data_IF_063865840902
#
_entry.id   IF_063865840902
#
_cell.length_a   1.000
_cell.length_b   1.000
_cell.length_c   1.000
_cell.angle_alpha   90.00
_cell.angle_beta   90.00
_cell.angle_gamma   90.00
#
_symmetry.space_group_name_H-M   'P 1'
#
loop_
_entity.id
_entity.type
_entity.pdbx_description
1 polymer ?
#
# COMPACT_ATOMS: atom_id res chain seq x y z
N UNK A 1 -8.67 3.09 -13.30
CA UNK A 1 -8.34 2.17 -13.58
C UNK A 1 -6.75 1.29 -13.33
N UNK A 2 -5.85 2.44 -13.54
CA UNK A 2 -4.44 2.05 -13.44
C UNK A 2 -3.70 1.87 -12.34
N UNK A 3 -4.55 2.57 -11.30
CA UNK A 3 -3.84 2.46 -9.73
C UNK A 3 -4.50 1.11 -9.37
N UNK A 4 -5.94 0.21 -10.02
CA UNK A 4 -5.99 -1.29 -9.24
C UNK A 4 -5.33 -2.20 -10.21
N UNK A 5 -4.68 -1.95 -11.13
CA UNK A 5 -4.01 -2.47 -11.84
C UNK A 5 -2.49 -2.86 -11.31
N UNK A 6 -1.71 -1.17 -10.58
CA UNK A 6 -0.68 -1.45 -10.16
C UNK A 6 -0.16 -1.78 -9.07
N UNK A 7 -1.77 -1.91 -7.95
CA UNK A 7 -1.77 -2.96 -6.61
C UNK A 7 -2.08 -3.86 -7.17
N UNK A 8 -2.64 -4.57 -7.71
CA UNK A 8 -2.60 -6.19 -8.32
C UNK A 8 -1.02 -6.66 -8.36
N UNK A 9 -0.26 -5.55 -9.67
CA UNK A 9 1.29 -6.17 -9.82
C UNK A 9 1.67 -6.28 -8.38
N UNK A 10 1.65 -5.35 -7.68
CA UNK A 10 2.13 -4.98 -6.11
C UNK A 10 2.29 -6.28 -5.02
N UNK A 11 0.85 -6.82 -5.47
CA UNK A 11 0.37 -7.75 -4.82
C UNK A 11 0.62 -9.37 -4.97
N UNK A 12 0.94 -9.03 -6.21
CA UNK A 12 1.39 -10.25 -6.92
C UNK A 12 2.52 -10.52 -7.15
N UNK A 13 3.54 -9.04 -7.07
CA UNK A 13 5.23 -9.78 -7.02
C UNK A 13 5.28 -9.46 -5.44
N UNK A 14 4.78 -9.02 -4.57
CA UNK A 14 5.58 -9.38 -3.17
C UNK A 14 4.81 -11.09 -2.33
N UNK A 15 3.47 -11.44 -3.16
CA UNK A 15 3.01 -12.98 -2.89
C UNK A 15 4.44 -13.58 -4.02
N UNK A 16 4.63 -13.29 -5.05
CA UNK A 16 5.62 -14.18 -5.66
C UNK A 16 7.20 -14.09 -4.83
N UNK A 17 7.53 -13.40 -3.48
CA UNK A 17 8.52 -13.12 -2.99
C UNK A 17 8.67 -14.25 -2.27
N UNK A 18 10.41 -14.67 -2.03
CA UNK A 18 10.93 -16.11 -1.30
C UNK A 18 11.57 -15.47 -0.53
N UNK A 19 11.91 -16.25 0.63
CA UNK A 19 12.91 -15.53 1.75
C UNK A 19 13.76 -17.09 1.99
N UNK A 20 15.21 -17.05 1.64
CA UNK A 20 16.04 -18.04 1.82
C UNK A 20 17.31 -17.26 2.08
N UNK A 21 17.60 -17.28 3.40
CA UNK A 21 19.00 -17.18 3.79
C UNK A 21 20.11 -18.25 3.42
N UNK A 22 21.37 -17.96 2.56
CA UNK A 22 22.19 -18.33 2.52
C UNK A 22 23.22 -18.51 3.22
N UNK A 23 24.20 -19.67 3.15
CA UNK A 23 25.63 -19.80 4.35
C UNK A 23 26.46 -18.45 3.88
N UNK A 24 26.96 -18.01 2.39
CA UNK A 24 27.43 -16.84 2.17
C UNK A 24 26.90 -15.49 2.67
N UNK A 25 25.20 -15.34 2.75
CA UNK A 25 24.59 -14.07 3.43
C UNK A 25 24.66 -14.51 5.01
N UNK A 26 24.77 -15.85 5.35
CA UNK A 26 24.66 -15.64 7.13
C UNK A 26 26.57 -14.81 7.37
N UNK A 27 27.08 -15.45 6.56
CA UNK A 27 28.84 -15.20 6.99
C UNK A 27 29.45 -13.39 6.53
N UNK A 28 28.25 -12.71 6.14
CA UNK A 28 28.22 -11.15 6.06
C UNK A 28 27.34 -10.26 7.13
N UNK A 29 26.65 -11.35 8.21
CA UNK A 29 25.98 -10.58 9.14
C UNK A 29 27.25 -10.46 10.45
N UNK A 30 26.25 -9.78 11.10
CA UNK A 30 26.72 -9.71 12.73
C UNK A 30 27.32 -11.06 13.36
N UNK A 31 28.65 -11.07 13.79
CA UNK A 31 29.11 -12.45 14.42
C UNK A 31 28.11 -12.83 15.33
N UNK A 32 27.45 -12.44 16.07
CA UNK A 32 26.32 -12.28 17.60
C UNK A 32 25.31 -13.08 17.00
N UNK A 33 24.34 -12.94 15.94
CA UNK A 33 23.42 -13.70 15.51
C UNK A 33 24.06 -15.13 14.59
N UNK A 34 25.40 -15.46 13.87
CA UNK A 34 25.57 -16.22 12.82
C UNK A 34 24.82 -17.63 13.75
N UNK A 35 25.27 -18.01 14.68
CA UNK A 35 25.30 -19.66 15.50
C UNK A 35 23.74 -19.70 15.59
N UNK A 36 22.88 -18.41 16.04
CA UNK A 36 21.43 -18.62 15.82
C UNK A 36 20.79 -19.04 15.35
N UNK A 37 21.32 -18.35 13.58
CA UNK A 37 20.56 -18.44 12.53
C UNK A 37 20.86 -19.90 11.56
N UNK A 38 21.44 -20.65 12.25
CA UNK A 38 22.25 -22.01 11.67
C UNK A 38 20.30 -22.88 11.43
N UNK A 39 19.75 -23.09 12.29
CA UNK A 39 18.50 -24.54 11.81
C UNK A 39 17.56 -23.38 10.61
N UNK A 40 17.65 -22.22 10.23
CA UNK A 40 17.20 -22.00 9.29
C UNK A 40 17.41 -21.26 7.53
N UNK A 41 19.34 -21.50 7.93
CA UNK A 41 19.91 -21.84 6.67
C UNK A 41 18.99 -22.32 5.82
N UNK A 42 19.40 -21.97 4.42
CA UNK A 42 19.00 -23.19 3.35
C UNK A 42 17.83 -23.15 3.34
N UNK A 43 16.94 -22.80 4.22
CA UNK A 43 15.26 -22.94 4.41
C UNK A 43 14.34 -21.86 3.33
N UNK A 44 13.67 -22.15 3.09
CA UNK A 44 12.54 -21.36 1.83
C UNK A 44 11.27 -21.39 2.47
N UNK A 45 10.85 -19.73 2.62
CA UNK A 45 9.77 -19.37 3.01
C UNK A 45 9.20 -18.46 1.88
N UNK A 46 7.70 -18.98 1.81
CA UNK A 46 7.16 -18.31 0.91
C UNK A 46 6.15 -16.82 1.41
N UNK A 47 6.69 -16.94 2.57
CA UNK A 47 6.26 -14.95 2.72
C UNK A 47 6.86 -14.25 4.06
N UNK A 48 6.84 -13.11 3.85
CA UNK A 48 7.45 -12.33 4.72
C UNK A 48 6.90 -12.18 6.43
N UNK A 49 5.79 -12.97 6.22
CA UNK A 49 5.64 -13.35 8.09
C UNK A 49 5.53 -14.52 8.55
N UNK A 50 5.81 -15.37 7.27
CA UNK A 50 6.24 -16.71 7.88
C UNK A 50 7.98 -16.99 7.58
N UNK A 51 8.75 -15.76 7.39
CA UNK A 51 9.80 -15.57 7.76
C UNK A 51 10.29 -15.10 8.89
N UNK A 52 9.31 -13.65 9.10
CA UNK A 52 9.74 -13.15 10.48
C UNK A 52 9.61 -13.91 11.70
N UNK A 53 8.48 -14.52 11.53
CA UNK A 53 7.99 -15.78 12.66
C UNK A 53 8.85 -16.51 12.94
N UNK A 54 10.20 -17.43 11.83
CA UNK A 54 10.92 -18.21 12.06
C UNK A 54 12.45 -17.66 12.58
N UNK A 55 12.86 -15.87 12.17
CA UNK A 55 13.03 -15.29 12.96
C UNK A 55 13.13 -15.24 14.32
N UNK A 56 11.92 -14.92 14.51
CA UNK A 56 11.36 -14.46 16.10
C UNK A 56 11.52 -15.95 16.83
N UNK A 57 11.12 -16.82 16.26
CA UNK A 57 11.84 -18.38 16.81
C UNK A 57 12.82 -18.76 17.21
N UNK A 58 13.98 -18.09 16.40
CA UNK A 58 15.44 -18.72 16.42
C UNK A 58 16.39 -17.68 17.47
N UNK A 59 16.52 -16.46 17.19
CA UNK A 59 16.72 -15.50 17.87
C UNK A 59 15.89 -14.55 19.09
N UNK A 60 14.54 -14.60 19.25
CA UNK A 60 14.00 -14.16 20.21
C UNK A 60 13.34 -12.52 19.79
N UNK A 61 12.44 -12.39 20.43
CA UNK A 61 11.94 -11.32 20.20
C UNK A 61 12.49 -10.00 19.67
N UNK A 62 13.59 -9.33 20.95
CA UNK A 62 14.58 -8.45 20.53
C UNK A 62 15.75 -8.25 19.50
N UNK A 63 16.14 -9.44 19.16
CA UNK A 63 17.23 -9.63 18.52
C UNK A 63 16.23 -10.00 16.82
N UNK A 64 15.48 -10.26 16.86
CA UNK A 64 14.93 -10.58 15.64
C UNK A 64 14.41 -8.96 14.86
N UNK A 65 13.93 -7.79 16.04
CA UNK A 65 13.66 -6.90 15.45
C UNK A 65 14.30 -6.08 15.64
N UNK A 66 15.46 -6.22 15.77
CA UNK A 66 17.14 -5.40 15.89
C UNK A 66 17.54 -5.56 14.20
N UNK A 67 17.46 -7.35 14.32
CA UNK A 67 18.27 -7.30 12.94
C UNK A 67 17.00 -7.57 11.38
N UNK A 68 15.85 -7.27 12.04
CA UNK A 68 14.62 -7.61 10.82
C UNK A 68 15.06 -6.93 9.47
N UNK A 69 15.25 -5.80 9.20
CA UNK A 69 15.82 -4.73 8.05
C UNK A 69 17.10 -5.71 7.41
N UNK A 70 18.27 -6.26 8.21
CA UNK A 70 19.14 -6.65 7.50
C UNK A 70 19.11 -7.91 6.99
N UNK A 71 18.06 -8.82 7.98
CA UNK A 71 17.82 -10.27 8.03
C UNK A 71 16.69 -10.50 6.49
N UNK A 72 15.90 -9.53 6.41
CA UNK A 72 14.96 -9.32 5.28
C UNK A 72 15.94 -9.20 4.05
N UNK A 73 16.44 -8.01 3.62
CA UNK A 73 17.02 -7.69 3.08
C UNK A 73 18.32 -8.61 2.41
N UNK A 74 18.72 -9.24 3.19
CA UNK A 74 19.67 -10.59 2.87
C UNK A 74 18.71 -12.12 2.33
N UNK A 75 17.81 -12.09 2.57
CA UNK A 75 17.45 -13.46 2.07
C UNK A 75 15.90 -13.13 1.36
N UNK A 76 15.42 -11.96 1.00
CA UNK A 76 14.48 -11.85 -0.11
C UNK A 76 15.07 -12.07 -1.31
N UNK A 77 14.07 -13.29 -1.98
CA UNK A 77 14.78 -13.08 -3.37
C UNK A 77 13.08 -12.85 -4.33
N UNK A 78 12.97 -11.49 -5.02
CA UNK A 78 11.91 -11.35 -5.64
C UNK A 78 12.55 -10.51 -6.89
N UNK A 79 11.44 -10.14 -7.93
CA UNK A 79 11.95 -9.39 -8.93
C UNK A 79 11.79 -7.57 -8.47
N UNK A 80 12.84 -7.13 -8.36
CA UNK A 80 12.86 -5.68 -7.98
C UNK A 80 12.47 -4.89 -9.18
N UNK A 81 12.67 -5.22 -10.09
CA UNK A 81 12.28 -3.95 -11.35
C UNK A 81 10.23 -4.19 -11.24
N UNK A 82 9.85 -5.18 -11.24
CA UNK A 82 8.64 -5.52 -10.83
C UNK A 82 7.83 -4.43 -10.05
N UNK A 83 8.56 -5.08 -8.54
CA UNK A 83 7.97 -4.19 -7.91
C UNK A 83 8.30 -2.21 -8.05
N UNK A 84 9.77 -1.81 -8.33
CA UNK A 84 9.99 -0.28 -8.61
C UNK A 84 8.67 -0.19 -9.88
N UNK A 85 8.66 -1.04 -11.15
CA UNK A 85 7.09 -0.27 -12.09
C UNK A 85 6.63 -0.50 -11.00
N UNK A 86 5.58 -1.67 -9.97
CA UNK A 86 4.29 -1.41 -9.69
C UNK A 86 4.10 -0.27 -8.81
N UNK A 87 5.36 0.70 -7.88
CA UNK A 87 5.32 1.56 -7.25
C UNK A 87 5.15 3.05 -7.75
N UNK A 88 6.11 2.90 -8.96
CA UNK A 88 6.17 4.23 -10.59
C UNK A 88 4.82 4.36 -10.36
N UNK A 89 4.03 3.39 -11.16
CA UNK A 89 2.82 2.99 -11.69
C UNK A 89 1.98 3.44 -11.20
N UNK A 90 1.98 3.59 -10.00
CA UNK A 90 0.85 3.45 -9.42
C UNK A 90 0.79 4.91 -8.31
N UNK A 91 2.14 5.66 -8.30
CA UNK A 91 2.36 7.02 -8.35
C UNK A 91 2.19 7.76 -9.12
N UNK A 92 2.53 7.62 -10.42
CA UNK A 92 1.99 8.11 -11.40
C UNK A 92 0.66 8.14 -12.04
N UNK A 93 -0.31 7.27 -11.59
CA UNK A 93 -1.45 7.09 -12.26
C UNK A 93 -2.16 8.14 -11.15
N UNK A 94 -1.75 7.55 -9.72
CA UNK A 94 -2.28 8.68 -8.30
C UNK A 94 -2.09 10.26 -8.95
N UNK A 95 -1.06 10.27 -8.98
CA UNK A 95 -0.52 12.24 -9.62
C UNK A 95 -1.12 12.59 -10.82
N UNK A 96 -1.26 12.09 -11.64
CA UNK A 96 -2.02 12.44 -13.11
C UNK A 96 -3.74 12.00 -13.06
N UNK A 97 -3.92 11.49 -12.41
CA UNK A 97 -5.74 11.13 -12.21
C UNK A 97 -6.46 11.64 -10.76
N UNK A 98 -6.08 11.17 -9.81
CA UNK A 98 -6.76 11.05 -8.78
C UNK A 98 -7.11 12.28 -7.71
N UNK A 99 -5.99 13.25 -7.80
CA UNK A 99 -5.25 14.03 -7.09
C UNK A 99 -5.72 15.91 -7.85
N UNK A 100 -5.39 15.94 -8.83
CA UNK A 100 -6.19 16.99 -9.75
C UNK A 100 -7.50 17.26 -9.48
N UNK A 101 -7.85 15.62 -10.15
CA UNK A 101 -9.37 15.43 -10.29
C UNK A 101 -9.99 15.72 -9.23
N UNK A 102 -9.90 15.20 -8.20
CA UNK A 102 -10.33 15.47 -6.82
C UNK A 102 -10.85 17.09 -6.13
N UNK A 103 -9.85 17.78 -6.30
CA UNK A 103 -9.62 19.08 -5.97
C UNK A 103 -10.70 19.92 -7.09
N UNK A 104 -10.81 20.29 -8.18
CA UNK A 104 -11.52 20.70 -9.43
C UNK A 104 -13.04 19.78 -9.04
N UNK A 105 -13.38 18.52 -8.85
CA UNK A 105 -14.79 17.94 -8.73
C UNK A 105 -15.25 18.60 -7.47
N UNK A 106 -14.65 18.72 -6.21
CA UNK A 106 -14.83 19.02 -5.20
C UNK A 106 -15.51 21.25 -5.44
N UNK A 107 -14.65 21.91 -6.49
CA UNK A 107 -15.00 22.94 -7.06
C UNK A 107 -16.32 23.35 -7.49
N UNK A 108 -16.41 22.18 -8.34
CA UNK A 108 -17.82 22.06 -9.37
C UNK A 108 -19.12 21.52 -8.44
N UNK A 109 -18.89 20.77 -7.76
CA UNK A 109 -20.14 20.13 -7.04
C UNK A 109 -20.60 20.87 -5.96
N UNK A 110 -19.85 21.81 -5.28
CA UNK A 110 -20.25 22.60 -4.10
C UNK A 110 -20.86 24.01 -4.21
N UNK A 111 -22.39 24.44 -4.18
CA UNK A 111 -22.62 25.29 -4.26
C UNK A 111 -21.52 26.88 -3.72
N UNK A 112 -21.31 27.95 -4.34
CA UNK A 112 -20.79 29.16 -4.04
C UNK A 112 -20.42 29.29 -2.43
N UNK A 113 -22.09 29.55 -1.79
CA UNK A 113 -22.62 30.12 -1.37
C UNK A 113 -21.61 29.22 0.79
N UNK A 114 -21.43 27.35 0.60
CA UNK A 114 -21.03 26.56 1.31
C UNK A 114 -19.43 26.13 0.91
N UNK A 115 -19.11 26.47 -0.63
CA UNK A 115 -17.57 25.71 -1.04
C UNK A 115 -16.63 25.69 -0.29
N UNK A 116 -16.55 26.77 0.47
CA UNK A 116 -15.56 26.83 1.63
C UNK A 116 -15.39 26.32 2.92
N UNK A 117 -16.74 25.65 3.00
CA UNK A 117 -16.70 25.07 4.43
C UNK A 117 -16.68 23.88 3.97
N UNK A 118 -17.27 23.21 2.94
CA UNK A 118 -17.89 22.31 2.31
C UNK A 118 -16.38 21.19 2.03
N UNK A 119 -15.36 22.42 0.99
CA UNK A 119 -14.38 21.53 0.72
C UNK A 119 -13.39 21.65 2.34
N UNK A 120 -13.55 22.33 3.13
CA UNK A 120 -12.76 22.48 4.39
C UNK A 120 -12.67 21.21 5.06
N UNK A 121 -14.24 20.77 5.08
CA UNK A 121 -14.59 19.74 5.77
C UNK A 121 -14.32 18.28 5.28
N UNK A 122 -14.75 18.24 3.89
CA UNK A 122 -13.62 16.98 2.90
C UNK A 122 -12.35 17.03 3.44
N UNK A 123 -11.69 17.97 3.20
CA UNK A 123 -10.49 18.09 3.42
C UNK A 123 -9.91 17.59 4.81
N UNK A 124 -10.64 17.70 5.83
CA UNK A 124 -10.19 17.32 7.15
C UNK A 124 -10.59 15.97 7.49
N UNK A 125 -11.40 15.38 6.82
CA UNK A 125 -11.82 13.82 6.53
C UNK A 125 -10.76 13.24 6.26
N UNK A 126 -10.56 14.09 4.83
CA UNK A 126 -9.64 13.52 4.07
C UNK A 126 -7.94 13.19 5.12
N UNK A 127 -7.60 13.63 5.62
CA UNK A 127 -6.67 14.31 6.31
C UNK A 127 -6.79 13.20 7.85
N UNK A 128 -7.68 12.82 8.08
CA UNK A 128 -7.76 12.09 9.39
C UNK A 128 -8.04 10.82 9.08
N UNK A 129 -8.77 10.14 7.90
CA UNK A 129 -8.62 8.68 7.04
C UNK A 129 -6.70 8.60 6.94
N UNK A 130 -5.81 9.73 6.46
CA UNK A 130 -5.19 9.42 5.69
C UNK A 130 -4.12 9.19 7.03
N UNK A 131 -3.93 9.76 8.18
CA UNK A 131 -3.44 9.74 9.41
C UNK A 131 -3.61 8.34 9.98
N UNK A 132 -4.92 8.05 9.92
CA UNK A 132 -5.69 6.87 10.60
C UNK A 132 -4.65 5.85 9.90
N UNK A 133 -4.78 5.41 8.40
CA UNK A 133 -4.07 4.44 7.61
C UNK A 133 -2.73 4.65 8.00
N UNK A 134 -2.03 5.78 7.94
CA UNK A 134 -0.74 6.13 8.10
C UNK A 134 -0.49 4.90 9.76
N UNK A 135 -1.28 5.27 10.57
CA UNK A 135 -1.02 4.14 11.90
C UNK A 135 -0.98 2.78 11.61
N UNK A 136 -2.10 2.13 10.93
CA UNK A 136 -2.53 1.20 10.97
C UNK A 136 -1.83 0.12 10.31
N UNK A 137 -1.11 1.17 8.97
CA UNK A 137 -0.23 0.35 7.55
C UNK A 137 0.86 -0.70 8.31
N UNK A 138 1.44 0.00 9.12
CA UNK A 138 2.90 -0.56 9.43
C UNK A 138 2.74 -1.87 10.45
N UNK A 139 1.74 -1.99 11.34
CA UNK A 139 0.80 -3.11 11.71
C UNK A 139 0.37 -4.12 10.53
N UNK A 140 -0.56 -3.49 9.54
CA UNK A 140 -0.96 -4.53 8.65
C UNK A 140 0.05 -4.93 8.04
N UNK A 141 1.31 -4.42 7.68
CA UNK A 141 2.39 -4.99 6.99
C UNK A 141 2.98 -6.12 7.94
N UNK A 142 3.09 -5.84 9.25
CA UNK A 142 3.97 -6.15 10.12
C UNK A 142 2.84 -8.07 10.34
N UNK A 143 1.82 -7.93 10.43
CA UNK A 143 0.55 -9.30 10.54
C UNK A 143 0.56 -10.05 9.60
N UNK A 144 -0.23 -9.27 8.67
CA UNK A 144 -0.63 -9.38 7.28
C UNK A 144 0.26 -10.08 5.64
N UNK A 145 1.63 -9.33 6.24
CA UNK A 145 2.04 -9.31 5.24
C UNK A 145 2.05 -8.46 4.11
N UNK A 146 3.18 -7.95 2.92
CA UNK A 146 3.24 -6.91 2.61
C UNK A 146 1.72 -7.51 1.24
N UNK A 147 1.84 -8.88 0.06
CA UNK A 147 1.16 -9.12 -0.49
C UNK A 147 -0.15 -8.87 -0.07
N UNK A 148 -0.48 -9.73 0.83
CA UNK A 148 -1.88 -9.62 1.81
C UNK A 148 -2.19 -7.83 1.33
N UNK A 149 -1.57 -7.12 2.46
CA UNK A 149 -1.59 -5.68 2.56
C UNK A 149 -1.93 -4.71 1.22
N UNK A 150 -1.27 -5.00 0.14
CA UNK A 150 -1.40 -4.81 -1.19
C UNK A 150 -2.77 -5.08 -1.41
N UNK A 151 -3.10 -6.24 -1.56
CA UNK A 151 -4.27 -6.91 -2.56
C UNK A 151 -5.22 -6.31 -1.84
N UNK A 152 -5.64 -6.00 0.05
CA UNK A 152 -6.38 -5.36 0.41
C UNK A 152 -6.60 -4.20 -0.32
N UNK A 153 -5.70 -3.27 -0.19
CA UNK A 153 -5.83 -1.90 -0.91
C UNK A 153 -6.21 -1.77 -2.56
N UNK A 154 -5.48 -2.74 -2.77
CA UNK A 154 -6.12 -3.40 -4.45
C UNK A 154 -7.88 -3.44 -4.44
N UNK A 155 -8.52 -4.13 -4.01
CA UNK A 155 -9.79 -4.41 -3.25
C UNK A 155 -10.40 -3.13 -3.31
N UNK A 156 -10.13 -1.77 -2.22
CA UNK A 156 -10.90 -0.84 -2.31
C UNK A 156 -10.55 0.11 -2.86
N UNK A 157 -9.34 0.16 -3.76
CA UNK A 157 -9.13 1.11 -5.07
C UNK A 157 -10.56 0.33 -6.07
N UNK A 158 -10.58 -0.82 -6.35
CA UNK A 158 -12.01 -1.46 -6.88
C UNK A 158 -13.28 -1.22 -6.75
N UNK A 159 -13.61 -1.54 -4.87
CA UNK A 159 -14.78 -1.17 -5.00
C UNK A 159 -14.54 0.94 -4.88
N UNK A 160 -14.15 1.26 -5.05
CA UNK A 160 -13.83 3.15 -5.13
C UNK A 160 -13.94 3.53 -6.69
N UNK A 161 -13.29 2.54 -6.94
CA UNK A 161 -13.77 2.53 -9.02
C UNK A 161 -15.25 2.41 -9.19
N UNK A 162 -15.86 1.34 -8.62
CA UNK A 162 -17.21 1.27 -8.99
C UNK A 162 -18.20 1.80 -8.40
N UNK A 163 -17.42 2.62 -7.42
CA UNK A 163 -18.53 3.90 -6.71
C UNK A 163 -18.53 5.07 -7.40
N UNK A 164 -17.39 5.10 -7.91
CA UNK A 164 -16.86 6.60 -9.06
C UNK A 164 -17.86 6.32 -10.64
N UNK A 165 -18.08 4.84 -10.86
CA UNK A 165 -18.64 4.85 -12.18
C UNK A 165 -20.35 4.96 -12.05
N UNK A 166 -20.66 4.37 -11.04
CA UNK A 166 -21.84 4.05 -10.71
C UNK A 166 -22.67 5.78 -10.32
N UNK A 167 -22.08 6.47 -9.25
CA UNK A 167 -22.54 7.32 -8.53
C UNK A 167 -22.55 8.56 -8.48
N UNK A 168 -21.31 8.88 -9.56
CA UNK A 168 -20.50 10.60 -9.71
C UNK A 168 -21.08 10.67 -11.24
N UNK A 169 -21.86 11.87 -10.92
CA UNK A 169 -22.47 12.30 -12.11
C UNK A 169 -21.48 12.96 -13.38
N UNK A 170 -21.81 12.91 -14.69
CA UNK A 170 -20.63 13.56 -15.77
C UNK A 170 -20.91 15.29 -15.66
N UNK A 171 -19.65 15.54 -15.02
CA UNK A 171 -19.83 16.88 -14.69
C UNK A 171 -18.95 17.74 -15.86
N UNK A 172 -18.45 17.30 -17.11
CA UNK A 172 -17.69 17.42 -18.19
C UNK A 172 -18.85 18.34 -19.22
N UNK A 173 -19.03 19.75 -19.51
CA UNK A 173 -19.62 20.57 -20.27
C UNK A 173 -20.99 21.13 -19.73
N UNK A 174 -21.18 20.58 -18.68
CA UNK A 174 -22.54 21.33 -17.68
C UNK A 174 -22.44 22.64 -16.86
N UNK A 175 -23.32 22.89 -16.85
CA UNK A 175 -23.06 24.49 -16.06
C UNK A 175 -23.22 23.89 -14.44
N UNK A 176 -22.73 24.50 -13.45
CA UNK A 176 -22.98 24.64 -11.82
C UNK A 176 -24.26 24.43 -11.64
N UNK A 177 -25.62 25.37 -12.25
CA UNK A 177 -26.81 25.46 -12.08
C UNK A 177 -27.39 23.37 -12.56
N UNK A 178 -27.01 23.53 -13.56
CA UNK A 178 -27.30 22.43 -14.36
C UNK A 178 -27.32 21.02 -13.28
N UNK A 179 -26.23 21.04 -12.84
CA UNK A 179 -25.28 19.97 -11.79
C UNK A 179 -26.25 20.15 -10.66
N UNK A 180 -26.78 21.08 -9.85
CA UNK A 180 -27.36 21.73 -9.02
C UNK A 180 -28.72 20.81 -9.30
N UNK A 181 -29.40 21.05 -9.76
CA UNK A 181 -30.64 20.77 -10.34
C UNK A 181 -30.72 19.13 -10.35
N UNK A 182 -29.51 18.39 -10.74
CA UNK A 182 -29.39 16.81 -10.77
C UNK A 182 -28.97 16.12 -9.88
N UNK A 183 -28.40 16.92 -8.58
CA UNK A 183 -28.13 16.25 -7.30
C UNK A 183 -29.03 16.54 -6.21
N UNK A 184 -29.95 17.46 -6.68
CA UNK A 184 -30.75 17.81 -5.51
C UNK A 184 -32.00 17.48 -5.46
N UNK A 185 -32.59 16.29 -6.35
CA UNK A 185 -33.37 14.73 -7.29
C UNK A 185 -33.02 13.61 -6.33
#
# INVERSE_FOLDING_TARGET
SGIVLFMGLLSYGFGSATYTLDTAQVASLDVTIQNDLAPIIDERYSSDVAYKSALQEVLGMEQAKMYESELITAAIQMNPTLILIGIIGFVACFAVSLEPVMWVLFSELFPLKIRGIAISFVGFINSAISALVQFIFPWELSSLGSATTFMIYGLFALIGLFFIIRLLPETKGKSLEALEKELVK
#
